data_IF_624355868861
#
_entry.id   IF_624355868861
#
_cell.length_a   1.000
_cell.length_b   1.000
_cell.length_c   1.000
_cell.angle_alpha   90.00
_cell.angle_beta   90.00
_cell.angle_gamma   90.00
#
_symmetry.space_group_name_H-M   'P 1'
#
loop_
_entity.id
_entity.type
_entity.pdbx_description
1 polymer ?
#
# COMPACT_ATOMS: atom_id res chain seq x y z
N UNK A 1 11.31 -4.27 8.90
CA UNK A 1 9.95 -4.28 8.67
C UNK A 1 9.64 -5.93 8.19
N UNK A 2 8.50 -6.08 8.44
CA UNK A 2 8.05 -7.83 7.86
C UNK A 2 7.48 -7.59 6.67
N UNK A 3 6.92 -6.24 5.79
CA UNK A 3 7.25 -6.00 4.57
C UNK A 3 8.21 -6.06 3.71
N UNK A 4 9.14 -5.65 4.37
CA UNK A 4 10.63 -5.30 2.97
C UNK A 4 11.09 -6.97 3.27
N UNK A 5 10.62 -7.53 4.29
CA UNK A 5 11.45 -8.78 4.02
C UNK A 5 10.82 -9.94 3.29
N UNK A 6 9.48 -9.81 3.25
CA UNK A 6 8.42 -10.03 2.58
C UNK A 6 8.58 -10.18 1.10
N UNK A 7 8.77 -8.68 0.64
CA UNK A 7 8.82 -8.07 -0.58
C UNK A 7 10.32 -8.59 -1.31
N UNK A 8 11.38 -8.75 -1.00
CA UNK A 8 12.52 -9.03 -1.37
C UNK A 8 12.58 -10.61 -1.39
N UNK A 9 11.61 -11.22 -0.29
CA UNK A 9 12.63 -13.11 -0.50
C UNK A 9 11.63 -13.40 -1.98
N UNK A 10 12.13 -14.47 -2.36
CA UNK A 10 11.69 -15.43 -3.65
C UNK A 10 10.30 -15.76 -3.29
N UNK A 11 9.89 -16.81 -4.28
CA UNK A 11 8.59 -16.86 -4.76
C UNK A 11 8.18 -17.47 -3.64
N UNK A 12 6.46 -17.02 -3.43
CA UNK A 12 5.69 -17.70 -2.72
C UNK A 12 6.34 -18.34 -1.13
N UNK A 13 6.88 -17.11 -0.78
CA UNK A 13 7.59 -17.71 1.08
C UNK A 13 5.89 -17.48 2.22
N UNK A 14 5.19 -18.11 1.99
CA UNK A 14 4.14 -18.42 2.90
C UNK A 14 4.40 -18.42 4.24
N UNK A 15 5.53 -18.56 4.80
CA UNK A 15 6.04 -17.85 6.78
C UNK A 15 5.80 -16.55 6.36
N UNK A 16 6.10 -15.64 5.41
CA UNK A 16 6.95 -14.06 5.04
C UNK A 16 5.36 -13.71 5.07
N UNK A 17 5.10 -14.10 4.28
CA UNK A 17 3.27 -13.69 3.78
C UNK A 17 2.56 -13.79 5.53
N UNK A 18 2.53 -15.02 6.07
CA UNK A 18 1.84 -15.05 7.46
C UNK A 18 2.46 -14.07 8.38
N UNK A 19 3.72 -13.92 8.56
CA UNK A 19 4.10 -12.78 9.36
C UNK A 19 3.36 -11.77 8.95
N UNK A 20 3.27 -10.81 7.64
CA UNK A 20 3.36 -9.49 6.92
C UNK A 20 1.72 -9.55 7.85
N UNK A 21 1.33 -10.53 7.66
CA UNK A 21 -0.45 -10.38 7.66
C UNK A 21 -0.73 -10.22 9.34
N UNK A 22 -0.09 -11.06 9.56
CA UNK A 22 -0.40 -10.78 11.40
C UNK A 22 0.56 -9.28 11.95
N UNK A 23 1.19 -8.95 11.51
CA UNK A 23 1.96 -7.59 11.70
C UNK A 23 0.64 -6.46 11.01
N UNK A 24 0.04 -6.98 10.07
CA UNK A 24 -1.08 -5.71 9.08
C UNK A 24 -1.84 -6.22 10.25
N UNK A 25 -2.80 -7.62 10.78
CA UNK A 25 -3.25 -7.60 11.81
C UNK A 25 -3.35 -6.80 13.18
N UNK A 26 -2.36 -6.35 13.58
CA UNK A 26 -1.96 -5.84 14.77
C UNK A 26 -2.59 -4.06 14.12
N UNK A 27 -1.77 -3.80 13.48
CA UNK A 27 -2.31 -2.46 12.83
C UNK A 27 -3.59 -2.24 12.68
N UNK A 28 -4.67 -3.15 12.33
CA UNK A 28 -5.67 -3.32 12.08
C UNK A 28 -6.41 -2.86 13.45
N UNK A 29 -6.08 -3.98 14.58
CA UNK A 29 -6.32 -3.85 15.73
C UNK A 29 -6.08 -2.69 16.71
N UNK A 30 -5.26 -1.68 16.05
CA UNK A 30 -4.97 -0.74 17.23
C UNK A 30 -5.89 0.97 16.33
N UNK A 31 -6.12 0.24 15.50
CA UNK A 31 -7.10 1.23 14.21
C UNK A 31 -8.61 0.88 15.00
N UNK A 32 -8.48 0.22 15.73
CA UNK A 32 -10.18 -0.43 15.68
C UNK A 32 -10.02 0.11 17.07
N UNK A 33 -9.40 -0.12 18.47
CA UNK A 33 -9.12 0.58 19.41
C UNK A 33 -8.78 2.16 19.70
N UNK A 34 -8.27 2.92 18.62
CA UNK A 34 -8.93 4.34 18.30
C UNK A 34 -10.29 5.01 18.75
N UNK A 35 -11.08 4.47 18.30
CA UNK A 35 -12.66 4.86 18.09
C UNK A 35 -13.55 6.11 17.06
N UNK A 36 -12.10 6.29 15.88
CA UNK A 36 -12.29 7.00 15.39
C UNK A 36 -10.76 6.83 13.79
N UNK A 37 -11.61 7.10 12.54
CA UNK A 37 -10.46 7.10 11.40
C UNK A 37 -8.97 6.77 11.90
N UNK A 38 -8.48 7.90 12.43
CA UNK A 38 -7.10 7.83 12.70
C UNK A 38 -6.59 6.74 13.97
N UNK A 39 -5.63 6.82 14.37
CA UNK A 39 -5.01 5.67 15.57
C UNK A 39 -5.07 6.19 16.50
N UNK A 40 -5.45 8.16 17.12
CA UNK A 40 -5.89 7.91 17.95
C UNK A 40 -6.51 8.96 18.26
N UNK A 41 -8.34 8.14 17.76
CA UNK A 41 -9.13 8.76 17.59
C UNK A 41 -9.76 9.29 16.19
N UNK A 42 -10.78 10.49 16.37
CA UNK A 42 -10.93 11.21 15.36
C UNK A 42 -10.30 12.31 14.59
N UNK A 43 -9.16 13.03 15.26
CA UNK A 43 -8.29 13.52 14.65
C UNK A 43 -7.25 13.16 13.87
N UNK A 44 -6.25 13.96 12.84
CA UNK A 44 -5.16 13.18 12.77
C UNK A 44 -4.06 13.47 13.77
N UNK A 45 -3.01 12.09 14.32
CA UNK A 45 -2.29 12.64 14.97
C UNK A 45 -0.75 12.36 14.22
N UNK A 46 0.18 12.46 15.13
CA UNK A 46 1.89 12.05 14.51
C UNK A 46 1.98 10.70 14.82
N UNK A 47 1.27 9.81 14.50
CA UNK A 47 1.07 8.90 14.76
C UNK A 47 0.75 8.41 13.24
N UNK A 48 -0.40 8.89 12.58
CA UNK A 48 -0.95 8.88 11.01
C UNK A 48 0.41 9.09 10.10
N UNK A 49 0.35 10.10 10.32
CA UNK A 49 1.67 11.11 9.81
C UNK A 49 3.04 10.11 9.54
N UNK A 50 3.07 9.53 10.70
CA UNK A 50 4.10 8.33 11.10
C UNK A 50 4.04 7.15 9.62
N UNK A 51 2.60 6.29 10.05
CA UNK A 51 2.41 5.58 8.77
C UNK A 51 2.04 5.87 7.73
N UNK A 52 1.57 6.99 7.37
CA UNK A 52 0.96 7.58 6.05
C UNK A 52 2.34 6.78 4.71
N UNK A 53 3.58 7.39 4.85
CA UNK A 53 4.51 6.62 3.48
C UNK A 53 4.73 5.13 3.87
N UNK A 54 4.28 5.08 5.08
CA UNK A 54 4.47 2.71 4.85
C UNK A 54 3.58 2.69 3.55
N UNK A 55 2.14 2.75 4.59
CA UNK A 55 0.96 2.64 4.06
C UNK A 55 0.36 2.78 2.34
N UNK A 56 1.16 4.14 2.14
CA UNK A 56 0.89 4.27 0.72
C UNK A 56 2.06 3.58 -0.01
N UNK A 57 2.99 3.19 0.79
CA UNK A 57 4.23 2.51 -0.12
C UNK A 57 3.66 0.62 -0.25
N UNK A 58 2.87 0.53 0.65
CA UNK A 58 2.28 -0.62 0.59
C UNK A 58 1.24 -1.18 0.16
N UNK A 59 0.42 -0.05 -0.28
CA UNK A 59 -0.87 -0.48 -1.06
C UNK A 59 -0.59 -0.32 -2.36
N UNK A 60 0.89 0.15 -2.67
CA UNK A 60 0.94 0.21 -4.44
C UNK A 60 1.77 -1.48 -4.50
N UNK A 61 2.91 -1.80 -3.64
CA UNK A 61 3.78 -2.06 -4.10
C UNK A 61 3.45 -4.07 -3.26
N UNK A 62 2.32 -3.97 -2.84
CA UNK A 62 1.80 -5.79 -2.42
C UNK A 62 0.73 -5.86 -3.59
N UNK A 63 0.03 -5.26 -4.00
CA UNK A 63 -0.58 -5.97 -5.47
C UNK A 63 0.53 -6.09 -6.36
N UNK A 64 1.14 -5.10 -6.85
CA UNK A 64 2.20 -4.99 -7.84
C UNK A 64 3.21 -6.45 -7.40
N UNK A 65 3.79 -6.37 -6.53
CA UNK A 65 4.38 -7.80 -6.03
C UNK A 65 4.14 -8.83 -5.80
N UNK A 66 3.11 -8.81 -5.42
CA UNK A 66 2.76 -9.92 -4.16
C UNK A 66 1.30 -10.57 -4.56
N UNK A 67 0.92 -9.95 -5.02
CA UNK A 67 -0.87 -10.07 -5.18
C UNK A 67 -1.77 -9.71 -4.20
N UNK A 68 -1.30 -9.29 -3.51
CA UNK A 68 -1.98 -8.67 -1.85
C UNK A 68 -2.65 -7.04 -2.35
N UNK A 69 -3.48 -6.93 -2.67
CA UNK A 69 -4.17 -5.76 -2.26
C UNK A 69 -4.77 -5.61 -1.09
N UNK A 70 -4.18 -3.95 -0.72
CA UNK A 70 -4.54 -3.52 0.81
C UNK A 70 -6.22 -2.75 0.74
N UNK A 71 -6.65 -2.20 -0.08
CA UNK A 71 -7.54 -1.46 -0.55
C UNK A 71 -8.60 -2.53 -0.24
N UNK A 72 -10.17 -1.85 0.26
CA UNK A 72 -10.85 -2.53 -0.24
C UNK A 72 -11.33 -3.90 0.73
N UNK A 73 -10.27 -4.42 1.53
CA UNK A 73 -10.67 -5.88 2.09
C UNK A 73 -11.15 -5.99 3.35
N UNK A 74 -12.41 -6.98 3.31
CA UNK A 74 -12.74 -7.49 4.23
C UNK A 74 -12.36 -7.71 5.56
N UNK A 75 -10.94 -8.08 5.77
CA UNK A 75 -10.41 -8.40 6.71
C UNK A 75 -9.42 -7.36 7.73
N UNK A 76 -9.26 -5.94 6.76
CA UNK A 76 -8.68 -4.28 7.01
C UNK A 76 -10.03 -3.62 6.98
N UNK A 77 -10.95 -3.36 7.40
CA UNK A 77 -11.78 -2.11 7.58
C UNK A 77 -11.70 -0.99 8.01
N UNK A 78 -10.62 -1.07 9.35
CA UNK A 78 -10.55 0.21 9.91
C UNK A 78 -9.27 0.83 9.26
N UNK A 79 -8.29 -0.20 8.73
CA UNK A 79 -7.04 0.75 7.66
C UNK A 79 -7.59 1.25 5.79
N UNK A 80 -9.17 0.24 5.57
CA UNK A 80 -9.70 1.19 4.31
C UNK A 80 -10.46 2.45 5.44
N UNK A 81 -10.79 2.56 6.36
CA UNK A 81 -11.57 3.59 6.89
C UNK A 81 -10.36 4.81 7.34
N UNK A 82 -9.26 4.82 7.35
CA UNK A 82 -7.85 5.06 7.66
C UNK A 82 -7.71 5.70 6.24
N UNK A 83 -7.47 5.33 5.18
CA UNK A 83 -6.94 5.59 4.10
C UNK A 83 -7.86 6.11 3.61
N UNK A 84 -9.36 6.47 3.19
CA UNK A 84 -10.16 7.05 2.98
C UNK A 84 -10.64 8.26 3.97
N UNK A 85 -9.87 8.62 5.09
CA UNK A 85 -9.82 9.36 5.68
C UNK A 85 -8.60 10.56 5.68
N UNK A 86 -7.45 9.98 5.18
CA UNK A 86 -6.27 10.14 4.85
C UNK A 86 -6.33 11.19 3.42
N UNK A 87 -7.27 10.01 2.59
CA UNK A 87 -7.76 10.87 1.19
C UNK A 87 -8.43 11.55 0.72
N UNK A 88 -9.52 12.37 1.73
CA UNK A 88 -10.20 13.25 2.48
C UNK A 88 -9.64 14.60 2.84
N UNK A 89 -8.21 14.35 2.81
CA UNK A 89 -7.30 15.74 3.22
C UNK A 89 -6.89 16.38 2.00
N UNK A 90 -6.71 17.31 1.37
CA UNK A 90 -6.20 18.04 0.73
C UNK A 90 -4.64 18.09 0.97
N UNK A 91 -4.20 18.57 2.07
CA UNK A 91 -3.28 18.15 2.39
C UNK A 91 -2.34 16.90 2.02
N UNK A 92 -2.48 15.94 2.44
CA UNK A 92 -2.46 14.71 1.92
C UNK A 92 -2.80 14.32 0.21
N UNK A 93 -3.67 14.58 -0.33
CA UNK A 93 -3.81 14.44 -1.93
C UNK A 93 -2.83 14.77 -2.67
N UNK A 94 -2.26 16.14 -2.27
CA UNK A 94 -1.26 16.82 -2.45
C UNK A 94 -0.12 16.64 -2.59
N UNK A 95 0.42 15.64 -1.70
CA UNK A 95 1.77 15.17 -1.60
C UNK A 95 1.96 13.62 -1.38
N UNK A 96 0.69 13.13 -1.51
CA UNK A 96 0.89 11.60 -1.71
C UNK A 96 1.20 11.50 -3.34
N UNK A 97 1.81 10.39 -3.77
CA UNK A 97 2.75 9.92 -5.15
C UNK A 97 1.49 8.60 -5.27
N UNK A 98 1.28 8.67 -6.63
CA UNK A 98 0.61 7.43 -7.57
C UNK A 98 1.59 6.07 -7.28
N UNK A 99 0.83 4.98 -7.83
CA UNK A 99 1.23 3.72 -7.57
C UNK A 99 2.24 3.07 -8.43
N UNK A 100 2.26 3.65 -9.44
CA UNK A 100 3.28 4.01 -10.82
C UNK A 100 4.71 3.96 -9.93
N UNK A 101 4.98 5.79 -9.68
CA UNK A 101 6.00 6.10 -8.71
C UNK A 101 6.48 5.14 -7.83
N UNK A 102 5.27 4.75 -7.01
CA UNK A 102 6.10 4.02 -5.91
C UNK A 102 6.51 2.81 -5.77
N UNK A 103 6.38 1.82 -6.93
CA UNK A 103 6.74 0.11 -7.18
C UNK A 103 7.91 0.32 -8.29
N UNK A 104 8.15 1.51 -8.78
CA UNK A 104 9.58 1.91 -9.31
C UNK A 104 10.36 2.35 -8.43
N UNK A 105 10.29 3.64 -7.74
CA UNK A 105 10.92 4.33 -6.21
C UNK A 105 11.73 2.57 -4.96
N UNK A 106 10.68 2.20 -4.69
CA UNK A 106 11.45 1.13 -3.67
C UNK A 106 12.45 0.23 -4.15
N UNK A 107 12.43 -0.27 -5.75
CA UNK A 107 13.81 -1.21 -6.05
C UNK A 107 14.96 -0.79 -5.28
N UNK A 108 15.31 0.50 -6.02
CA UNK A 108 16.69 1.08 -5.27
C UNK A 108 16.78 1.17 -3.85
N UNK A 109 15.80 1.22 -3.15
CA UNK A 109 15.76 2.32 -1.97
C UNK A 109 16.01 0.48 -1.14
N UNK A 110 15.06 -0.68 -1.00
CA UNK A 110 15.44 -2.07 -0.50
C UNK A 110 16.21 -3.27 -1.37
N UNK A 111 16.89 -2.84 -2.50
CA UNK A 111 17.13 -3.99 -3.14
C UNK A 111 16.01 -4.57 -4.35
N UNK A 112 16.29 -5.68 -4.81
CA UNK A 112 15.53 -6.32 -5.47
C UNK A 112 14.05 -6.93 -4.97
N UNK A 113 13.30 -6.25 -5.91
CA UNK A 113 11.50 -6.64 -4.98
C UNK A 113 11.32 -7.85 -5.96
N UNK A 114 10.92 -8.78 -5.44
CA UNK A 114 10.41 -10.03 -6.00
C UNK A 114 9.20 -10.38 -6.28
N UNK A 115 8.79 -10.52 -7.70
CA UNK A 115 7.03 -10.45 -7.83
C UNK A 115 6.92 -12.26 -8.09
N UNK A 116 5.90 -12.18 -7.39
CA UNK A 116 4.41 -13.60 -7.94
C UNK A 116 3.81 -13.61 -9.18
N UNK A 117 3.90 -14.61 -9.98
CA UNK A 117 2.65 -14.97 -11.25
C UNK A 117 1.75 -13.97 -10.89
N UNK A 118 1.09 -14.97 -10.12
CA UNK A 118 -0.24 -14.05 -9.53
C UNK A 118 -0.22 -12.09 -9.53
N UNK A 119 0.95 -11.63 -9.61
CA UNK A 119 0.63 -10.31 -9.40
C UNK A 119 0.91 -9.98 -10.96
N UNK A 120 0.26 -10.06 -11.84
CA UNK A 120 1.27 -9.74 -13.53
C UNK A 120 -0.13 -8.83 -13.78
N UNK A 121 -1.18 -9.48 -13.70
CA UNK A 121 -2.22 -8.23 -13.65
C UNK A 121 -2.73 -7.20 -12.88
N UNK A 122 -2.35 -6.72 -11.47
CA UNK A 122 -2.45 -5.47 -11.13
C UNK A 122 -0.58 -5.15 -11.59
N UNK A 123 0.56 -5.55 -12.07
CA UNK A 123 1.82 -4.80 -12.64
C UNK A 123 1.15 -4.17 -13.86
N UNK A 124 0.60 -5.30 -14.88
CA UNK A 124 0.31 -4.97 -15.81
C UNK A 124 -0.80 -3.13 -15.85
N UNK A 125 -1.78 -3.04 -14.87
CA UNK A 125 -2.63 -2.01 -14.91
C UNK A 125 -1.69 -0.93 -14.50
N UNK A 126 -0.56 -1.70 -12.75
CA UNK A 126 -0.18 -0.50 -12.57
C UNK A 126 1.22 0.53 -13.25
N UNK A 127 1.57 -0.63 -14.97
CA UNK A 127 2.51 -0.22 -15.65
C UNK A 127 1.60 0.32 -16.83
N UNK A 128 0.62 0.16 -17.17
CA UNK A 128 -0.43 0.54 -17.92
C UNK A 128 -0.18 -0.15 -19.61
N UNK A 129 0.42 -1.27 -19.30
CA UNK A 129 0.51 -2.40 -20.41
C UNK A 129 -0.08 -3.05 -20.59
N UNK A 130 -1.46 -3.10 -20.13
CA UNK A 130 -2.81 -3.56 -19.73
C UNK A 130 -3.84 -2.43 -21.18
N UNK A 131 -2.85 -1.31 -21.25
CA UNK A 131 -4.01 -0.25 -21.87
C UNK A 131 -4.69 0.34 -21.21
N UNK A 132 -4.42 0.37 -19.99
CA UNK A 132 -5.05 0.89 -18.58
C UNK A 132 -4.84 2.88 -18.93
N UNK A 133 -3.90 3.13 -19.28
CA UNK A 133 -2.94 4.25 -19.53
C UNK A 133 -2.02 4.18 -20.14
N UNK A 134 -1.42 4.86 -20.80
CA UNK A 134 0.02 5.34 -21.17
C UNK A 134 1.35 6.69 -20.92
N UNK A 135 2.50 6.65 -21.27
CA UNK A 135 3.29 7.76 -20.96
C UNK A 135 3.12 8.33 -22.53
N UNK A 136 3.65 9.83 -22.79
CA UNK A 136 3.06 10.57 -22.07
C UNK A 136 1.48 10.78 -21.62
N UNK A 137 1.21 10.93 -20.46
CA UNK A 137 -0.25 11.27 -20.31
C UNK A 137 -0.51 12.40 -21.29
N UNK A 138 -1.83 11.90 -21.44
CA UNK A 138 -2.79 12.90 -22.42
C UNK A 138 -2.74 14.22 -21.64
N UNK A 139 -2.61 15.85 -22.31
CA UNK A 139 -2.99 17.10 -22.32
C UNK A 139 -4.72 16.96 -21.75
N UNK A 140 -4.90 17.31 -20.56
CA UNK A 140 -6.47 18.04 -20.14
C UNK A 140 -6.24 19.69 -20.78
N UNK A 141 -7.49 19.13 -21.88
CA UNK A 141 -7.88 20.56 -22.66
C UNK A 141 -8.71 21.08 -21.51
#
# INVERSE_FOLDING_TARGET
SSWFRWLTSSMSNAAQEANFRSVLGRVEAELAVGGGPYFLGSELSLVDCMFAPFLERMAASLPYYKALPLRRQPEWPCLERWFLAMEARPSYRHIQSDFYTHVHDLPPQVGRCAAVPEAAAFADAIDGTDGSWALPLPQEE
#
